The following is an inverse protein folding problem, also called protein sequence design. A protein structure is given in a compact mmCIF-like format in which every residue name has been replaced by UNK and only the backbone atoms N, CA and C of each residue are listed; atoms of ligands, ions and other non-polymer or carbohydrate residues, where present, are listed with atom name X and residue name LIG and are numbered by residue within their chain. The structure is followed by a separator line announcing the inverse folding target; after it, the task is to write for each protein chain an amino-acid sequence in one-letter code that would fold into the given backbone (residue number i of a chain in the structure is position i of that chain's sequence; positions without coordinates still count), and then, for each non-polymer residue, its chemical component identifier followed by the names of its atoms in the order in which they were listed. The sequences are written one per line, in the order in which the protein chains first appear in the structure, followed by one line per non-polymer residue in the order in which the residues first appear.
data_IF_672210219894
#
_entry.id   IF_672210219894
#
_cell.length_a   1.000
_cell.length_b   1.000
_cell.length_c   1.000
_cell.angle_alpha   90.00
_cell.angle_beta   90.00
_cell.angle_gamma   90.00
#
_symmetry.space_group_name_H-M   'P 1'
#
loop_
_entity.id
_entity.type
_entity.pdbx_description
1 polymer ?
#
# COMPACT_ATOMS: atom_id res chain seq x y z
N UNK A 1 6.82 -7.84 -0.48
CA UNK A 1 6.84 -6.61 -1.16
C UNK A 1 6.75 -5.32 -0.33
N UNK A 2 7.29 -4.12 -0.73
CA UNK A 2 7.21 -2.43 -0.06
C UNK A 2 7.02 -2.15 -1.26
N UNK A 3 5.68 -1.26 -1.20
CA UNK A 3 5.46 0.61 -1.58
C UNK A 3 5.94 1.31 -0.69
N UNK A 4 6.63 2.31 -0.80
CA UNK A 4 6.66 3.81 -0.66
C UNK A 4 6.23 4.86 -1.24
N UNK A 5 4.81 5.32 -0.37
CA UNK A 5 4.41 6.50 -1.09
C UNK A 5 4.30 7.54 -0.36
N UNK A 6 4.88 8.65 -1.04
CA UNK A 6 4.73 9.87 -0.64
C UNK A 6 3.33 10.95 -1.14
N UNK A 7 3.06 11.22 0.04
CA UNK A 7 1.54 12.07 -0.15
C UNK A 7 2.20 13.81 0.05
N UNK A 8 1.35 14.87 -1.13
CA UNK A 8 1.64 15.81 -0.96
C UNK A 8 0.49 16.55 -1.59
N UNK A 9 -0.17 17.81 -0.03
CA UNK A 9 -1.30 18.49 -0.68
C UNK A 9 -0.43 19.52 -1.53
N UNK A 10 -1.05 20.26 -2.78
CA UNK A 10 -0.77 21.62 -3.06
C UNK A 10 -1.65 22.15 -2.51
N UNK A 11 -1.61 23.20 -1.48
CA UNK A 11 -2.25 24.44 -0.65
C UNK A 11 -1.25 25.49 -0.69
N UNK A 12 -1.84 26.63 -1.28
CA UNK A 12 -1.00 28.17 -0.17
C UNK A 12 -1.41 28.52 1.26
N UNK A 13 -0.35 28.84 1.46
CA UNK A 13 -0.53 29.58 3.20
C UNK A 13 0.08 28.34 4.11
N UNK A 14 -0.05 29.00 5.36
CA UNK A 14 0.63 28.66 6.62
C UNK A 14 -0.29 28.37 7.72
N UNK A 15 -0.75 27.16 8.55
CA UNK A 15 -2.03 26.95 9.45
C UNK A 15 -2.30 25.22 9.14
N UNK A 16 -3.21 24.80 10.00
CA UNK A 16 -3.73 23.46 9.92
C UNK A 16 -4.77 23.53 9.04
N UNK A 17 -5.43 22.23 8.10
CA UNK A 17 -6.38 22.37 7.37
C UNK A 17 -8.05 22.33 8.13
N UNK A 18 -8.98 23.19 8.04
CA UNK A 18 -10.18 22.96 8.53
C UNK A 18 -10.32 21.32 7.89
N UNK A 19 -11.38 21.20 9.26
CA UNK A 19 -12.56 19.70 8.69
C UNK A 19 -13.04 19.75 7.99
N UNK A 20 -14.06 18.39 7.56
CA UNK A 20 -14.38 18.36 6.16
C UNK A 20 -15.77 19.35 6.12
N UNK A 21 -15.84 20.33 4.60
CA UNK A 21 -17.27 20.43 4.69
C UNK A 21 -18.39 19.94 3.76
N UNK A 22 -18.99 19.13 5.20
CA UNK A 22 -20.39 18.80 4.92
C UNK A 22 -21.53 18.97 5.75
N UNK A 23 -22.13 19.82 4.91
CA UNK A 23 -23.19 20.91 5.89
C UNK A 23 -24.61 19.54 6.14
N UNK A 24 -24.76 18.94 5.29
CA UNK A 24 -25.64 17.77 5.96
C UNK A 24 -24.85 16.29 7.11
N UNK A 25 -23.88 16.38 6.85
CA UNK A 25 -23.20 15.61 7.80
C UNK A 25 -23.41 15.99 9.66
N UNK A 26 -24.44 15.19 10.19
CA UNK A 26 -24.88 15.67 11.80
C UNK A 26 -23.58 16.18 12.85
N UNK A 27 -22.16 15.80 12.29
CA UNK A 27 -21.36 15.96 13.04
C UNK A 27 -20.41 16.39 12.32
N UNK A 28 -19.34 17.23 13.30
CA UNK A 28 -17.81 17.23 12.91
C UNK A 28 -16.77 16.70 11.72
N UNK A 29 -16.60 16.29 10.98
CA UNK A 29 -15.27 14.99 10.47
C UNK A 29 -14.63 15.54 10.15
N UNK A 30 -13.08 14.74 10.30
CA UNK A 30 -11.78 14.95 9.69
C UNK A 30 -11.44 14.08 8.59
N UNK A 31 -11.36 14.60 7.68
CA UNK A 31 -10.27 13.95 6.39
C UNK A 31 -9.85 12.74 6.64
N UNK A 32 -10.13 11.56 6.16
CA UNK A 32 -9.30 10.48 6.09
C UNK A 32 -9.25 9.73 4.99
N UNK A 33 -8.36 9.72 4.37
CA UNK A 33 -7.67 8.79 3.00
C UNK A 33 -7.48 7.22 3.38
N UNK A 34 -7.11 6.55 2.12
CA UNK A 34 -6.91 5.06 1.97
C UNK A 34 -6.17 4.65 0.97
N UNK A 35 -4.90 4.49 1.70
CA UNK A 35 -4.01 3.55 0.30
C UNK A 35 -4.54 2.51 0.34
N UNK A 36 -4.89 1.70 -0.82
CA UNK A 36 -5.13 -0.21 -1.27
C UNK A 36 -4.33 0.04 -2.06
N UNK A 37 -3.64 -1.45 -1.90
CA UNK A 37 -3.00 -1.97 -2.99
C UNK A 37 -3.58 -3.24 -3.43
N UNK A 38 -3.97 -3.43 -4.87
CA UNK A 38 -4.82 -4.16 -5.10
C UNK A 38 -4.49 -5.42 -6.67
N UNK A 39 -5.06 -6.02 -7.18
CA UNK A 39 -4.83 -6.64 -8.25
C UNK A 39 -6.38 -6.90 -8.68
N UNK A 40 -7.11 -5.51 -9.34
CA UNK A 40 -8.22 -5.50 -9.99
C UNK A 40 -9.18 -6.65 -10.48
N UNK A 41 -8.22 -7.33 -11.86
CA UNK A 41 -8.89 -7.92 -12.14
C UNK A 41 -8.90 -9.57 -11.56
N UNK A 42 -8.29 -9.60 -10.28
CA UNK A 42 -8.28 -10.92 -9.58
C UNK A 42 -9.90 -10.72 -8.41
N UNK A 43 -9.84 -9.40 -8.39
CA UNK A 43 -10.85 -8.97 -6.95
C UNK A 43 -9.45 -9.24 -5.95
N UNK A 44 -8.51 -8.94 -5.94
CA UNK A 44 -7.30 -9.77 -4.93
C UNK A 44 -7.00 -7.96 -3.94
N UNK A 45 -7.38 -7.67 -2.71
CA UNK A 45 -6.81 -6.58 -1.78
C UNK A 45 -5.38 -7.08 -1.26
N UNK A 46 -4.41 -6.49 -1.30
CA UNK A 46 -2.89 -6.80 -1.15
C UNK A 46 -2.63 -6.30 0.25
N UNK A 47 -2.36 -4.75 0.32
CA UNK A 47 -2.93 -4.26 1.20
C UNK A 47 -3.68 -2.90 1.53
N UNK A 48 -3.81 -2.75 2.49
CA UNK A 48 -4.66 -1.58 3.04
C UNK A 48 -3.92 -0.85 4.26
N UNK A 49 -3.79 0.43 3.92
CA UNK A 49 -3.59 1.85 5.28
C UNK A 49 -4.36 3.10 5.20
N UNK A 50 -4.81 2.81 6.32
CA UNK A 50 -5.88 4.69 6.78
C UNK A 50 -4.61 5.48 6.84
N UNK A 51 -4.48 6.65 6.23
CA UNK A 51 -3.88 8.09 6.17
C UNK A 51 -4.66 9.08 6.84
N UNK A 52 -4.10 9.66 8.01
CA UNK A 52 -4.94 11.25 7.95
C UNK A 52 -3.93 11.90 7.46
N UNK A 53 -3.87 12.61 6.56
CA UNK A 53 -3.11 13.76 5.52
C UNK A 53 -3.77 15.25 5.86
N UNK A 54 -2.87 15.74 6.42
CA UNK A 54 -2.76 17.61 6.54
C UNK A 54 -2.09 18.55 5.07
N UNK A 55 -0.41 17.94 5.12
CA UNK A 55 0.15 18.41 4.31
C UNK A 55 0.97 17.70 3.92
N UNK A 56 1.85 17.01 4.32
CA UNK A 56 2.83 15.68 3.34
C UNK A 56 2.26 14.51 4.36
N UNK A 57 2.82 13.60 3.85
CA UNK A 57 2.52 12.15 4.54
C UNK A 57 3.88 11.07 4.12
N UNK A 58 4.48 10.44 4.14
CA UNK A 58 5.47 9.21 3.62
C UNK A 58 4.50 7.82 4.28
N UNK A 59 4.33 7.09 3.97
CA UNK A 59 3.70 5.85 4.35
C UNK A 59 4.12 4.56 3.27
N UNK A 60 4.34 3.85 4.27
CA UNK A 60 5.03 2.40 3.81
C UNK A 60 3.84 1.55 3.68
N UNK A 61 3.98 0.68 2.81
CA UNK A 61 2.82 -0.41 2.46
C UNK A 61 3.41 -1.37 2.32
N UNK A 62 3.24 -2.74 2.90
CA UNK A 62 3.63 -3.98 2.85
C UNK A 62 3.02 -5.26 2.57
N UNK A 63 2.91 -6.08 2.02
CA UNK A 63 2.41 -6.76 1.54
C UNK A 63 3.32 -8.61 1.14
N UNK A 64 3.04 -9.36 1.01
CA UNK A 64 3.45 -10.61 0.65
C UNK A 64 3.35 -10.77 -1.07
N UNK A 65 4.38 -11.44 -1.37
CA UNK A 65 4.18 -11.43 -2.84
C UNK A 65 2.95 -12.48 -3.37
N UNK A 66 2.27 -12.24 -4.21
CA UNK A 66 1.22 -13.49 -4.95
C UNK A 66 2.15 -14.65 -4.95
N UNK A 67 1.58 -15.69 -4.84
CA UNK A 67 2.20 -16.91 -4.96
C UNK A 67 1.98 -17.47 -6.71
N UNK A 68 1.73 -16.70 -7.43
CA UNK A 68 1.45 -16.67 -9.12
C UNK A 68 2.93 -15.77 -9.08
N UNK A 69 3.77 -16.79 -9.78
CA UNK A 69 5.02 -16.39 -10.72
C UNK A 69 4.44 -15.88 -12.19
N UNK A 70 5.50 -14.68 -12.23
CA UNK A 70 5.33 -14.17 -13.73
C UNK A 70 5.00 -12.38 -13.81
N UNK A 71 4.75 -11.53 -15.13
CA UNK A 71 4.47 -10.34 -14.67
C UNK A 71 2.72 -10.63 -13.98
N UNK A 72 2.67 -9.56 -13.32
CA UNK A 72 1.24 -8.90 -12.80
C UNK A 72 1.00 -7.88 -12.53
N UNK A 73 -0.15 -7.03 -12.86
CA UNK A 73 -0.68 -5.69 -12.92
C UNK A 73 -1.74 -5.68 -11.49
N UNK A 74 -0.99 -4.42 -10.86
CA UNK A 74 -1.28 -4.28 -9.66
C UNK A 74 -1.96 -2.78 -9.37
N UNK A 75 -2.88 -2.34 -9.20
CA UNK A 75 -3.45 -0.84 -8.90
C UNK A 75 -3.31 -0.49 -7.18
N UNK A 76 -2.39 1.07 -7.15
CA UNK A 76 -2.64 1.42 -6.02
C UNK A 76 -3.87 2.86 -5.89
N UNK A 77 -4.04 2.85 -4.94
CA UNK A 77 -5.77 3.38 -4.88
C UNK A 77 -5.36 4.42 -3.95
N UNK A 78 -5.58 5.54 -3.60
CA UNK A 78 -5.83 6.70 -3.25
C UNK A 78 -7.11 7.27 -3.15
N UNK A 79 -8.08 6.93 -1.77
CA UNK A 79 -9.41 7.15 -1.73
C UNK A 79 -9.67 7.72 -0.83
N UNK A 80 -10.53 8.64 -0.97
CA UNK A 80 -11.24 9.94 0.68
C UNK A 80 -12.46 9.02 0.44
N UNK A 81 -12.32 9.18 2.52
CA UNK A 81 -13.52 8.89 3.01
C UNK A 81 -14.85 9.87 2.85
N UNK A 82 -14.50 11.01 2.63
CA UNK A 82 -15.27 12.42 2.57
C UNK A 82 -15.11 13.02 1.88
N UNK A 83 -14.78 13.04 0.23
CA UNK A 83 -14.96 13.77 -0.87
C UNK A 83 -15.36 12.80 -2.03
N UNK A 84 -16.10 13.39 -2.71
CA UNK A 84 -16.08 11.70 -4.17
C UNK A 84 -15.69 13.03 -5.42
N UNK A 85 -15.03 12.35 -6.18
CA UNK A 85 -14.30 12.61 -7.31
C UNK A 85 -12.99 13.32 -6.81
N UNK A 86 -12.28 12.56 -5.57
CA UNK A 86 -10.85 13.36 -5.84
C UNK A 86 -9.68 11.62 -5.41
N UNK A 87 -10.71 10.76 -5.69
CA UNK A 87 -9.94 9.30 -5.93
C UNK A 87 -8.96 9.24 -7.04
N UNK A 88 -8.14 8.65 -6.59
CA UNK A 88 -6.65 8.80 -7.66
C UNK A 88 -6.55 7.10 -7.58
N UNK A 89 -5.87 6.59 -9.13
CA UNK A 89 -5.63 5.13 -9.25
C UNK A 89 -3.85 5.30 -10.24
N UNK A 90 -3.22 4.27 -9.74
CA UNK A 90 -1.89 4.37 -10.33
C UNK A 90 -1.50 2.60 -10.37
N UNK A 91 -1.28 2.25 -11.97
CA UNK A 91 -1.50 0.89 -12.36
C UNK A 91 0.20 0.25 -12.23
N UNK A 92 0.69 -0.42 -11.94
CA UNK A 92 2.24 -0.68 -11.87
C UNK A 92 1.99 -2.21 -12.07
N UNK A 93 3.17 -2.39 -12.65
CA UNK A 93 3.79 -4.44 -13.22
C UNK A 93 4.47 -4.56 -12.01
N UNK A 94 4.13 -5.48 -11.31
CA UNK A 94 5.82 -6.48 -10.80
C UNK A 94 6.06 -8.10 -11.37
N UNK A 95 6.85 -8.19 -11.42
CA UNK A 95 7.65 -9.32 -12.17
C UNK A 95 7.79 -10.15 -11.17
N UNK A 96 7.15 -11.14 -10.72
CA UNK A 96 7.21 -12.31 -9.61
C UNK A 96 8.20 -13.24 -9.88
N UNK A 97 9.49 -13.09 -9.04
CA UNK A 97 10.22 -14.50 -9.68
C UNK A 97 10.31 -16.02 -8.77
N UNK A 98 9.99 -16.94 -8.71
CA UNK A 98 10.15 -17.98 -8.01
C UNK A 98 10.87 -17.89 -6.43
N UNK A 99 10.72 -17.96 -5.35
CA UNK A 99 11.44 -18.07 -4.19
C UNK A 99 12.64 -19.16 -4.43
N UNK A 100 13.52 -18.65 -3.73
CA UNK A 100 14.73 -19.68 -3.93
C UNK A 100 14.33 -20.70 -2.44
N UNK A 101 14.04 -21.83 -2.54
CA UNK A 101 13.90 -22.89 -1.40
C UNK A 101 15.47 -22.79 -0.60
N UNK A 102 15.34 -22.63 0.76
CA UNK A 102 16.31 -22.82 2.11
C UNK A 102 16.70 -23.86 2.22
N UNK A 103 16.87 -25.01 1.63
CA UNK A 103 16.90 -26.49 1.50
C UNK A 103 17.93 -26.98 1.15
N UNK A 104 18.83 -26.90 1.46
CA UNK A 104 19.98 -28.07 1.42
C UNK A 104 21.49 -27.37 1.93
N UNK A 105 22.01 -27.79 2.85
CA UNK A 105 23.02 -28.29 3.78
C UNK A 105 23.13 -28.58 4.88
N UNK A 106 22.21 -29.91 5.20
CA UNK A 106 22.59 -30.78 6.25
C UNK A 106 22.54 -31.90 5.86
N UNK A 107 23.82 -32.84 6.76
CA UNK A 107 24.64 -33.58 5.93
C UNK A 107 25.95 -33.76 5.55
N UNK A 108 27.31 -33.24 6.23
CA UNK A 108 28.50 -34.61 6.34
C UNK A 108 29.46 -33.97 7.15
N UNK A 109 29.39 -34.39 8.49
CA UNK A 109 30.46 -34.27 9.22
C UNK A 109 31.08 -36.17 9.47
N UNK A 110 31.93 -36.67 8.49
CA UNK A 110 31.80 -38.08 8.49
C UNK A 110 32.95 -38.44 9.98
N UNK A 111 32.44 -39.21 10.60
CA UNK A 111 32.99 -39.99 11.98
C UNK A 111 34.55 -40.40 11.38
N UNK A 112 35.42 -39.70 12.45
CA UNK A 112 36.79 -39.96 12.21
C UNK A 112 37.14 -41.10 12.90
N UNK A 113 37.68 -42.19 12.37
CA UNK A 113 37.95 -43.34 13.38
C UNK A 113 38.82 -43.39 13.80
N UNK A 114 39.18 -44.54 15.22
CA UNK A 114 40.30 -44.77 16.08
C UNK A 114 41.06 -45.89 15.78
#
# INVERSE_FOLDING_TARGET
VTIQVELEREIEGEGELPSVHAPYYPGRKDENWWLVVGIPKKGTLCAIKRVSLQRKARVKLEFAAPSEVGKQDFTLFFMCDSYMGCDQEYEFELDIKEGESEDESEEEEGMEEG
#
